data_IF_674559182158
#
_entry.id   IF_674559182158
#
_cell.length_a   1.000
_cell.length_b   1.000
_cell.length_c   1.000
_cell.angle_alpha   90.00
_cell.angle_beta   90.00
_cell.angle_gamma   90.00
#
_symmetry.space_group_name_H-M   'P 1'
#
loop_
_entity.id
_entity.type
_entity.pdbx_description
1 polymer ?
#
# COMPACT_ATOMS: atom_id res chain seq x y z
N UNK A 1 -15.02 -13.75 -4.75
CA UNK A 1 -13.91 -12.47 -4.51
C UNK A 1 -12.54 -13.83 -4.04
N UNK A 2 -11.26 -13.23 -4.42
CA UNK A 2 -10.32 -13.34 -3.57
C UNK A 2 -9.83 -13.07 -2.27
N UNK A 3 -9.33 -13.54 -0.95
CA UNK A 3 -8.96 -13.43 -0.04
C UNK A 3 -7.80 -13.09 0.26
N UNK A 4 -6.82 -12.27 1.01
CA UNK A 4 -5.64 -12.52 1.46
C UNK A 4 -6.38 -12.08 2.70
N UNK A 5 -5.99 -13.86 3.69
CA UNK A 5 -6.10 -13.70 4.92
C UNK A 5 -4.37 -13.82 5.82
N UNK A 6 -3.94 -12.82 7.14
CA UNK A 6 -3.53 -13.42 7.80
C UNK A 6 -3.79 -13.48 9.49
N UNK A 7 -4.35 -14.16 10.13
CA UNK A 7 -4.87 -14.80 11.40
C UNK A 7 -6.22 -14.56 11.18
N UNK A 8 -6.66 -13.28 11.39
CA UNK A 8 -8.64 -12.78 11.70
C UNK A 8 -8.52 -11.91 10.27
N UNK A 9 -7.47 -11.57 10.45
CA UNK A 9 -6.90 -9.96 9.39
C UNK A 9 -7.59 -10.39 7.85
N UNK A 10 -7.97 -9.27 7.16
CA UNK A 10 -8.00 -9.14 5.75
C UNK A 10 -7.33 -8.88 5.13
N UNK A 11 -6.40 -8.66 4.78
CA UNK A 11 -5.09 -7.98 4.14
C UNK A 11 -5.19 -7.55 2.65
N UNK A 12 -6.45 -7.96 2.13
CA UNK A 12 -6.68 -7.32 0.67
C UNK A 12 -8.00 -8.14 0.32
N UNK A 13 -8.82 -7.90 -0.70
CA UNK A 13 -9.69 -8.65 -1.15
C UNK A 13 -10.06 -8.04 -2.60
N UNK A 14 -10.16 -9.40 -3.46
CA UNK A 14 -10.61 -8.63 -5.49
C UNK A 14 -11.73 -9.06 -5.45
N UNK A 15 -12.89 -8.62 -6.55
CA UNK A 15 -14.07 -9.41 -6.95
C UNK A 15 -13.16 -10.36 -8.12
N UNK A 16 -13.41 -10.79 -7.93
CA UNK A 16 -13.05 -11.94 -9.54
C UNK A 16 -14.44 -12.46 -10.30
N UNK A 17 -15.40 -12.07 -10.02
CA UNK A 17 -16.69 -12.43 -10.76
C UNK A 17 -17.77 -11.64 -10.38
N UNK A 18 -18.13 -11.35 -11.36
CA UNK A 18 -19.92 -10.35 -11.02
C UNK A 18 -21.00 -11.28 -10.75
N UNK A 19 -21.85 -10.55 -10.07
CA UNK A 19 -23.20 -11.38 -9.24
C UNK A 19 -23.78 -11.92 -10.46
N UNK A 20 -23.57 -12.53 -11.52
CA UNK A 20 -24.24 -12.99 -12.50
C UNK A 20 -23.08 -14.38 -12.58
N UNK A 21 -21.91 -14.30 -12.09
CA UNK A 21 -20.86 -15.30 -11.98
C UNK A 21 -20.12 -15.08 -13.05
N UNK A 22 -19.71 -14.32 -14.20
CA UNK A 22 -19.31 -13.92 -15.18
C UNK A 22 -17.58 -13.54 -14.57
N UNK A 23 -16.68 -13.88 -15.28
CA UNK A 23 -15.16 -13.25 -14.63
C UNK A 23 -15.61 -11.77 -14.73
N UNK A 24 -15.09 -10.58 -13.51
CA UNK A 24 -14.72 -9.29 -13.87
C UNK A 24 -13.66 -9.19 -14.77
N UNK A 25 -14.31 -8.00 -16.13
CA UNK A 25 -13.13 -7.59 -17.04
C UNK A 25 -12.65 -5.60 -16.00
N UNK A 26 -11.12 -5.74 -17.04
CA UNK A 26 -10.71 -4.50 -16.63
C UNK A 26 -9.87 -4.69 -15.42
N UNK A 27 -9.28 -2.95 -14.85
CA UNK A 27 -9.24 -3.04 -13.75
C UNK A 27 -9.51 -3.29 -12.06
N UNK A 28 -9.03 -4.13 -11.51
CA UNK A 28 -9.73 -4.74 -10.41
C UNK A 28 -9.83 -3.50 -9.48
N UNK A 29 -10.77 -3.16 -9.04
CA UNK A 29 -11.00 -2.09 -8.03
C UNK A 29 -10.79 -2.48 -6.52
N UNK A 30 -10.02 -1.62 -5.69
CA UNK A 30 -9.91 -1.99 -4.10
C UNK A 30 -10.80 -2.19 -3.54
N UNK A 31 -10.94 -3.09 -2.85
CA UNK A 31 -12.17 -3.30 -1.70
C UNK A 31 -11.65 -3.15 -0.56
N UNK A 32 -12.76 -3.27 0.94
CA UNK A 32 -12.42 -2.80 1.85
C UNK A 32 -11.87 -1.12 1.79
N UNK A 33 -11.49 -1.36 3.11
CA UNK A 33 -10.67 0.17 3.40
C UNK A 33 -9.94 0.95 2.45
N UNK A 34 -9.38 0.05 1.00
CA UNK A 34 -8.80 0.46 0.00
C UNK A 34 -9.93 1.48 -1.09
N UNK A 35 -11.31 0.96 -1.10
CA UNK A 35 -12.22 1.67 -2.05
C UNK A 35 -11.41 2.91 -2.47
N UNK A 36 -12.20 3.57 -3.58
CA UNK A 36 -12.18 4.70 -4.32
C UNK A 36 -13.07 5.77 -3.68
N UNK A 37 -12.50 6.64 -2.88
CA UNK A 37 -13.03 7.09 -2.61
C UNK A 37 -13.49 7.66 -0.95
N UNK A 38 -12.63 6.63 -0.58
CA UNK A 38 -12.41 6.03 0.85
C UNK A 38 -11.21 7.05 1.74
N UNK A 39 -10.95 6.62 2.84
CA UNK A 39 -9.80 7.77 3.57
C UNK A 39 -8.36 7.74 2.76
N UNK A 40 -8.02 6.39 2.62
CA UNK A 40 -7.03 6.51 1.30
C UNK A 40 -7.12 7.82 0.09
N UNK A 41 -8.00 7.56 -0.97
CA UNK A 41 -8.20 8.60 -1.57
C UNK A 41 -8.00 10.11 -1.27
N UNK A 42 -8.47 10.47 0.02
CA UNK A 42 -8.71 11.47 0.95
C UNK A 42 -7.54 12.00 0.96
N UNK A 43 -6.80 11.22 1.44
CA UNK A 43 -5.58 11.18 1.68
C UNK A 43 -4.57 11.44 0.25
N UNK A 44 -4.81 10.77 -0.44
CA UNK A 44 -3.66 10.43 -1.94
C UNK A 44 -3.77 11.63 -2.77
N UNK A 45 -5.12 12.52 -2.55
CA UNK A 45 -5.84 13.85 -3.22
C UNK A 45 -5.20 14.76 -2.21
N UNK A 46 -4.71 14.58 -1.27
CA UNK A 46 -4.37 16.19 -0.36
C UNK A 46 -2.96 15.96 -0.74
N UNK A 47 -1.81 15.08 -0.53
CA UNK A 47 -0.88 14.71 -1.02
C UNK A 47 -0.40 15.17 -2.58
N UNK A 48 -0.96 14.91 -3.16
CA UNK A 48 -1.42 15.20 -4.38
C UNK A 48 -1.30 16.97 -4.69
N UNK A 49 -2.35 17.66 -3.82
CA UNK A 49 -2.52 19.16 -4.05
C UNK A 49 -1.34 19.89 -3.06
N UNK A 50 -0.60 19.10 -2.21
CA UNK A 50 0.39 19.84 -1.71
C UNK A 50 1.74 19.71 -2.60
N UNK A 51 1.96 19.26 -3.64
CA UNK A 51 3.20 19.05 -4.31
C UNK A 51 2.50 19.07 -5.42
N UNK A 52 2.17 20.40 -5.97
CA UNK A 52 1.47 20.82 -7.30
C UNK A 52 0.75 19.76 -8.22
N UNK A 53 -0.40 18.64 -7.57
CA UNK A 53 -0.87 17.38 -8.29
C UNK A 53 -0.43 16.43 -8.42
N UNK A 54 0.81 16.34 -8.59
CA UNK A 54 1.70 14.68 -8.76
C UNK A 54 2.64 14.48 -8.52
N UNK A 55 2.32 13.03 -7.25
CA UNK A 55 3.36 12.56 -6.47
C UNK A 55 4.47 11.92 -7.43
N UNK A 56 5.93 12.18 -6.84
CA UNK A 56 7.00 11.71 -7.44
C UNK A 56 6.98 10.20 -7.02
N UNK A 57 7.43 10.48 -5.87
CA UNK A 57 7.61 9.30 -4.96
C UNK A 57 6.91 8.95 -3.73
N UNK A 58 5.97 7.55 -3.71
CA UNK A 58 5.40 7.18 -2.97
C UNK A 58 6.15 5.95 -2.16
N UNK A 59 6.18 5.83 -0.78
CA UNK A 59 6.45 4.49 -0.38
C UNK A 59 5.11 3.80 0.38
N UNK A 60 5.45 2.60 0.38
CA UNK A 60 4.36 1.92 0.65
C UNK A 60 4.52 0.84 1.59
N UNK A 61 4.96 0.70 2.90
CA UNK A 61 5.04 -0.04 4.04
C UNK A 61 3.87 -1.13 4.36
N UNK A 62 4.21 -2.34 3.76
CA UNK A 62 3.45 -3.33 3.78
C UNK A 62 2.82 -3.28 2.09
N UNK A 63 2.24 -4.34 1.44
CA UNK A 63 1.99 -4.88 0.43
C UNK A 63 0.65 -5.39 0.45
N UNK A 64 0.41 -6.62 1.37
CA UNK A 64 -0.84 -7.35 1.36
C UNK A 64 -1.15 -7.87 0.09
N UNK A 65 -2.35 -7.70 -0.71
CA UNK A 65 -2.83 -8.04 -2.15
C UNK A 65 -2.35 -7.39 -3.17
N UNK A 66 -1.80 -6.01 -2.91
CA UNK A 66 -1.30 -4.69 -4.08
C UNK A 66 -2.19 -4.20 -3.44
N UNK A 67 -3.47 -4.23 -3.11
CA UNK A 67 -4.58 -3.24 -3.71
C UNK A 67 -4.52 -1.71 -3.79
N UNK A 68 -3.68 -1.13 -2.74
CA UNK A 68 -3.19 0.01 -2.67
C UNK A 68 -2.23 0.66 -4.02
N UNK A 69 -1.93 0.18 -5.09
CA UNK A 69 -1.21 0.00 -6.40
C UNK A 69 -2.21 0.90 -7.23
N UNK A 70 -3.39 0.27 -7.10
CA UNK A 70 -4.69 0.56 -8.08
C UNK A 70 -4.63 2.58 -7.39
N UNK A 71 -4.15 3.13 -6.64
CA UNK A 71 -4.45 4.19 -6.24
C UNK A 71 -2.94 5.47 -6.88
N UNK A 72 -2.46 4.74 -7.40
CA UNK A 72 -1.32 5.26 -8.64
C UNK A 72 -2.08 5.83 -10.13
N UNK A 73 -1.09 7.19 -10.03
CA UNK A 73 -1.42 7.81 -11.17
C UNK A 73 -0.47 7.61 -11.94
N UNK A 74 -0.60 7.82 -13.44
CA UNK A 74 0.00 7.94 -14.27
C UNK A 74 1.46 9.18 -14.02
N UNK A 75 2.91 8.43 -14.21
CA UNK A 75 3.83 9.21 -14.25
C UNK A 75 4.47 9.37 -12.59
N UNK A 76 3.76 8.54 -11.75
CA UNK A 76 4.05 8.28 -9.96
C UNK A 76 4.76 7.29 -9.74
N UNK A 77 5.90 6.73 -9.12
CA UNK A 77 6.38 5.93 -8.45
C UNK A 77 6.33 5.64 -7.34
N UNK A 78 5.54 4.35 -6.89
CA UNK A 78 5.20 3.66 -5.94
C UNK A 78 6.49 2.45 -5.44
N UNK A 79 6.66 2.64 -4.66
CA UNK A 79 7.65 1.84 -3.83
C UNK A 79 7.00 1.07 -2.73
N UNK A 80 6.94 -0.43 -2.67
CA UNK A 80 6.03 -1.19 -1.71
C UNK A 80 7.46 -1.88 -1.12
N UNK A 81 7.19 -2.27 0.70
CA UNK A 81 8.57 -2.49 1.45
C UNK A 81 7.35 -3.54 2.03
N UNK A 82 8.31 -4.92 1.84
CA UNK A 82 7.51 -6.56 2.16
C UNK A 82 8.73 -7.40 3.07
N UNK A 83 7.91 -7.26 4.18
CA UNK A 83 9.15 -8.18 5.01
C UNK A 83 8.94 -10.21 4.26
N UNK A 84 7.60 -9.98 3.88
CA UNK A 84 7.35 -11.39 4.24
C UNK A 84 7.61 -11.75 1.82
N UNK A 85 8.07 -12.75 1.48
CA UNK A 85 8.48 -13.22 0.56
C UNK A 85 7.09 -13.83 -0.46
N UNK A 86 6.52 -14.51 0.80
CA UNK A 86 5.40 -15.05 -0.29
C UNK A 86 4.08 -14.08 -0.14
N UNK A 87 4.01 -13.24 1.17
CA UNK A 87 2.86 -11.95 -0.26
C UNK A 87 3.56 -11.36 -1.10
N UNK A 88 4.71 -10.91 -1.25
CA UNK A 88 5.15 -10.82 -2.43
C UNK A 88 4.78 -11.75 -3.82
N UNK A 89 4.92 -12.66 -3.71
CA UNK A 89 4.99 -14.03 -4.40
C UNK A 89 3.43 -14.20 -4.84
N UNK A 90 2.37 -13.87 -3.74
CA UNK A 90 0.87 -14.14 -4.47
C UNK A 90 0.64 -12.54 -4.46
N UNK A 91 0.85 -11.37 -4.48
CA UNK A 91 0.54 -10.22 -5.02
C UNK A 91 0.60 -10.07 -6.67
N UNK A 92 2.15 -10.97 -6.98
CA UNK A 92 2.63 -11.09 -7.92
C UNK A 92 2.05 -11.87 -9.11
N UNK A 93 1.85 -12.61 -8.20
CA UNK A 93 0.73 -13.57 -8.94
C UNK A 93 -0.95 -13.53 -9.87
N UNK A 94 -1.28 -13.27 -11.02
CA UNK A 94 -2.21 -12.46 -11.22
C UNK A 94 -3.56 -13.54 -11.56
N UNK A 95 -2.77 -14.93 -11.08
CA UNK A 95 -4.35 -15.58 -10.99
C UNK A 95 -4.63 -15.18 -9.41
N UNK A 96 -3.85 -14.66 -8.52
CA UNK A 96 -4.50 -14.88 -6.94
C UNK A 96 -4.57 -13.41 -7.54
N UNK A 97 -3.97 -12.39 -7.53
CA UNK A 97 -4.53 -10.44 -7.66
C UNK A 97 -4.21 -10.11 -8.43
N UNK A 98 -4.94 -9.40 -9.55
CA UNK A 98 -4.22 -8.75 -10.30
C UNK A 98 -3.80 -7.58 -10.41
N UNK A 99 -4.55 -6.69 -9.05
CA UNK A 99 -4.15 -5.00 -8.19
C UNK A 99 -2.41 -4.91 -9.10
N UNK A 100 -1.63 -5.48 -8.55
CA UNK A 100 -0.14 -4.99 -9.14
C UNK A 100 -0.01 -5.21 -11.35
N UNK A 101 -0.28 -6.15 -11.51
CA UNK A 101 -0.36 -6.28 -12.75
C UNK A 101 -1.16 -5.34 -13.40
N UNK A 102 -1.92 -4.82 -13.00
CA UNK A 102 -3.36 -3.94 -13.86
C UNK A 102 -2.80 -2.59 -13.74
N UNK A 103 -2.47 -2.31 -11.99
CA UNK A 103 -2.28 -1.11 -11.60
C UNK A 103 -1.23 -0.88 -11.71
N UNK A 104 0.06 -1.46 -11.46
CA UNK A 104 1.80 -1.03 -11.07
C UNK A 104 2.22 -2.24 -11.63
N UNK A 105 2.88 -2.57 -13.03
CA UNK A 105 3.01 -3.79 -13.10
C UNK A 105 4.78 -3.57 -12.94
N UNK A 106 5.03 -2.59 -12.92
CA UNK A 106 6.78 -2.05 -12.90
C UNK A 106 7.00 -1.67 -11.85
N UNK A 107 5.72 -1.67 -10.51
CA UNK A 107 5.84 -1.24 -9.00
C UNK A 107 7.53 -1.54 -8.47
N UNK A 108 8.47 -1.23 -8.23
CA UNK A 108 9.28 -1.92 -7.24
C UNK A 108 8.97 -2.14 -5.85
N UNK A 109 9.48 -3.22 -5.30
CA UNK A 109 9.21 -4.16 -4.39
C UNK A 109 10.72 -4.54 -3.55
N UNK A 110 10.40 -3.75 -2.63
CA UNK A 110 12.07 -3.98 -1.71
C UNK A 110 11.52 -5.40 -0.32
N UNK A 111 11.97 -6.31 -0.56
CA UNK A 111 12.12 -7.13 0.07
C UNK A 111 12.98 -7.06 1.99
N UNK A 112 12.30 -6.62 2.59
CA UNK A 112 13.22 -6.22 4.22
C UNK A 112 12.09 -6.01 4.82
N UNK A 113 12.41 -5.47 6.38
CA UNK A 113 12.20 -5.00 7.54
C UNK A 113 11.84 -3.13 6.81
N UNK A 114 11.15 -3.11 6.72
CA UNK A 114 10.86 -1.59 6.39
C UNK A 114 11.60 -0.51 6.85
N UNK A 115 11.71 -0.60 8.39
CA UNK A 115 12.34 0.42 9.23
C UNK A 115 14.05 0.43 8.30
N UNK A 116 14.71 -0.86 8.35
CA UNK A 116 15.78 -0.50 7.91
C UNK A 116 15.89 -0.24 6.17
N UNK A 117 15.08 -1.04 5.39
CA UNK A 117 14.88 -0.89 3.96
C UNK A 117 14.81 0.38 3.87
N UNK A 118 13.78 1.52 3.88
CA UNK A 118 13.36 2.96 4.08
C UNK A 118 14.76 3.58 3.99
N UNK A 119 15.43 3.26 5.47
CA UNK A 119 16.20 4.31 5.81
C UNK A 119 17.69 3.94 5.19
N UNK A 120 17.56 3.03 4.33
CA UNK A 120 18.85 3.14 3.35
C UNK A 120 18.56 3.34 1.72
N UNK A 121 17.28 3.70 1.90
CA UNK A 121 16.88 4.08 0.37
C UNK A 121 17.69 5.42 0.27
N UNK A 122 18.26 5.95 -1.13
CA UNK A 122 18.74 7.42 -1.00
C UNK A 122 17.31 8.54 -1.83
N UNK A 123 15.84 7.97 -2.22
CA UNK A 123 14.63 8.78 -2.38
C UNK A 123 14.03 9.47 -1.28
N UNK A 124 13.63 10.64 -1.91
CA UNK A 124 12.78 11.19 -0.54
C UNK A 124 11.13 10.76 -1.06
N UNK A 125 10.04 10.88 -0.19
CA UNK A 125 8.74 10.59 -0.57
C UNK A 125 8.16 11.56 -0.39
N UNK A 126 7.11 11.75 -1.47
CA UNK A 126 6.00 12.61 -1.11
C UNK A 126 4.53 12.56 -0.26
N UNK A 127 4.77 11.15 -0.36
CA UNK A 127 3.72 10.45 0.60
C UNK A 127 4.53 9.05 1.25
N UNK A 128 4.36 8.51 2.60
CA UNK A 128 5.00 7.54 3.08
C UNK A 128 3.36 7.13 3.68
N UNK A 129 2.90 5.86 3.30
CA UNK A 129 2.00 5.13 4.24
C UNK A 129 2.31 3.72 4.55
N UNK A 130 1.90 3.74 5.84
CA UNK A 130 2.62 2.56 7.04
C UNK A 130 1.21 1.64 6.56
N UNK A 131 0.90 0.65 6.41
CA UNK A 131 0.20 0.22 6.25
C UNK A 131 0.68 -1.31 6.48
N UNK A 132 1.53 -1.69 7.10
CA UNK A 132 2.01 -3.19 7.63
C UNK A 132 1.30 -3.50 9.35
N UNK A 133 0.35 -4.90 9.07
CA UNK A 133 -0.07 -5.57 9.94
C UNK A 133 0.06 -6.73 9.94
N UNK A 134 0.75 -6.68 11.48
CA UNK A 134 0.84 -8.22 12.12
C UNK A 134 -0.25 -8.69 12.42
N UNK A 135 -1.01 -9.67 12.01
CA UNK A 135 -2.55 -9.80 12.77
C UNK A 135 -3.22 -8.73 12.88
N UNK A 136 -3.67 -7.76 13.98
CA UNK A 136 -4.73 -6.92 14.08
C UNK A 136 -4.00 -5.52 14.37
N UNK A 137 -2.99 -5.85 14.37
CA UNK A 137 -2.22 -4.54 15.00
C UNK A 137 -0.57 -4.25 13.70
N UNK A 138 -0.06 -2.86 13.80
CA UNK A 138 1.38 -2.60 13.01
C UNK A 138 2.14 -3.11 14.59
N UNK A 139 3.19 -3.81 13.67
CA UNK A 139 4.32 -4.13 14.42
C UNK A 139 5.00 -3.27 15.79
N UNK A 140 4.78 -2.99 16.32
CA UNK A 140 5.09 -1.91 17.09
C UNK A 140 6.99 -1.39 16.73
N UNK A 141 7.88 -1.96 16.38
CA UNK A 141 8.57 -1.57 16.11
C UNK A 141 8.53 -0.48 14.56
N UNK A 142 8.30 -0.81 13.90
CA UNK A 142 7.27 0.44 13.16
C UNK A 142 6.84 1.70 13.61
N UNK A 143 6.61 1.65 14.54
CA UNK A 143 5.87 3.17 15.33
C UNK A 143 6.86 3.20 16.66
N UNK A 144 7.75 3.15 16.74
CA UNK A 144 9.33 3.18 17.58
C UNK A 144 9.73 5.13 17.07
N UNK A 145 9.90 6.09 18.22
CA UNK A 145 9.96 6.88 17.67
C UNK A 145 11.40 7.05 17.26
N UNK A 146 12.29 6.10 16.50
CA UNK A 146 13.68 6.12 15.71
C UNK A 146 13.20 5.42 14.21
N UNK A 147 11.92 5.10 14.37
CA UNK A 147 11.40 4.34 13.23
C UNK A 147 10.37 5.47 12.64
N UNK A 148 9.58 6.31 13.70
CA UNK A 148 9.27 7.75 12.77
C UNK A 148 10.03 8.75 12.30
N UNK A 149 11.24 9.11 13.23
CA UNK A 149 12.22 9.93 12.53
C UNK A 149 12.85 9.43 11.54
N UNK A 150 12.92 7.84 11.27
CA UNK A 150 13.39 7.80 9.70
C UNK A 150 12.47 8.10 8.61
N UNK A 151 11.34 7.70 9.19
CA UNK A 151 9.97 8.34 7.65
C UNK A 151 10.27 9.66 7.26
N UNK A 152 10.13 10.53 8.91
CA UNK A 152 10.22 11.79 8.56
C UNK A 152 11.31 12.20 7.91
N UNK A 153 12.62 11.68 8.09
CA UNK A 153 13.86 12.24 7.11
C UNK A 153 13.84 11.90 5.97
N UNK A 154 12.97 11.01 5.46
CA UNK A 154 12.50 10.62 4.49
C UNK A 154 11.72 11.17 3.34
N UNK A 155 10.60 12.47 4.15
CA UNK A 155 9.59 12.92 3.59
C UNK A 155 10.11 14.08 1.71
N UNK A 156 9.86 14.27 1.26
CA UNK A 156 10.57 15.53 0.93
C UNK A 156 9.89 16.82 1.44
N UNK A 157 10.04 17.88 1.14
CA UNK A 157 9.87 18.92 2.07
C UNK A 157 7.96 19.70 1.95
N UNK A 158 7.25 19.08 1.60
CA UNK A 158 5.56 19.15 1.71
C UNK A 158 5.14 17.34 1.43
N UNK A 159 6.13 16.31 1.79
CA UNK A 159 5.49 15.12 2.11
C UNK A 159 4.42 14.96 3.13
N UNK A 160 3.86 14.05 3.38
CA UNK A 160 2.89 13.50 4.57
C UNK A 160 2.93 12.00 3.96
N UNK A 161 3.04 11.84 5.98
CA UNK A 161 3.31 9.93 6.51
C UNK A 161 1.66 9.82 6.57
N UNK A 162 1.27 8.90 6.25
CA UNK A 162 -0.20 8.22 6.44
C UNK A 162 0.64 7.00 7.56
N UNK A 163 -0.60 6.77 8.67
CA UNK A 163 -0.41 5.49 9.40
C UNK A 163 -1.51 5.38 9.55
N UNK A 164 -2.33 3.58 8.62
CA UNK A 164 -3.40 3.35 8.57
C UNK A 164 -3.33 2.54 10.05
N UNK A 165 -4.64 2.62 11.09
CA UNK A 165 -4.70 1.95 12.32
C UNK A 165 -5.87 1.47 11.73
N UNK A 166 -6.23 0.16 12.21
CA UNK A 166 -7.72 -0.90 12.79
C UNK A 166 -8.18 -0.40 13.94
N UNK A 167 -9.66 0.23 13.95
CA UNK A 167 -10.18 0.22 15.68
C UNK A 167 -10.91 -0.47 15.51
N UNK A 168 -11.38 -1.47 16.27
CA UNK A 168 -11.94 -2.51 16.54
C UNK A 168 -13.19 -1.94 17.67
N UNK A 169 -12.56 -0.90 18.41
CA UNK A 169 -13.29 -0.34 19.59
C UNK A 169 -14.09 0.91 19.08
N UNK A 170 -14.69 1.32 18.51
CA UNK A 170 -15.40 2.70 18.31
C UNK A 170 -16.41 1.98 17.71
#
# INVERSE_FOLDING_TARGET
HHLLFHGNTIHGAERRRETDGTPTRGRPEPLTYYYFGGPISEVTAAARAAVAGKLDNVAVVGLGAGSLACHRQEGETWTFFEIDPEVVRLARDPAMFRFLSSCAPAAPIVLGDARLTLAASPQQFDLIVLDAFSSDAIPTHLLTREALRGYLAHLSSHGMLLVHISNRHL
#
